data_IF_905440329342
#
_entry.id   IF_905440329342
#
_cell.length_a   1.000
_cell.length_b   1.000
_cell.length_c   1.000
_cell.angle_alpha   90.00
_cell.angle_beta   90.00
_cell.angle_gamma   90.00
#
_symmetry.space_group_name_H-M   'P 1'
#
loop_
_entity.id
_entity.type
_entity.pdbx_description
1 polymer ?
#
# COMPACT_ATOMS: atom_id res chain seq x y z
N UNK A 1 -57.51 -97.02 126.02
CA UNK A 1 -58.76 -97.62 127.22
C UNK A 1 -59.82 -96.53 126.56
N UNK A 2 -61.13 -97.22 126.18
CA UNK A 2 -61.79 -97.85 125.97
C UNK A 2 -63.13 -98.24 126.06
N UNK A 3 -63.65 -98.79 125.05
CA UNK A 3 -64.99 -99.22 125.09
C UNK A 3 -66.20 -97.83 124.72
N UNK A 4 -67.39 -97.58 124.06
CA UNK A 4 -68.13 -99.19 123.37
C UNK A 4 -69.17 -99.15 123.68
N UNK A 5 -70.43 -99.27 122.79
CA UNK A 5 -71.87 -99.26 123.08
C UNK A 5 -73.01 -98.17 123.29
N UNK A 6 -73.59 -98.02 121.88
CA UNK A 6 -74.62 -98.80 121.19
C UNK A 6 -76.05 -98.46 121.64
N UNK A 7 -77.12 -98.44 120.40
CA UNK A 7 -78.63 -97.90 120.77
C UNK A 7 -78.88 -97.42 119.52
N UNK A 8 -79.50 -97.23 118.44
CA UNK A 8 -81.20 -98.00 117.81
C UNK A 8 -82.45 -97.37 118.72
N UNK A 9 -83.39 -97.08 117.85
CA UNK A 9 -83.79 -97.01 116.53
C UNK A 9 -85.07 -95.57 116.49
N UNK A 10 -84.72 -95.59 115.20
CA UNK A 10 -86.30 -95.81 114.60
C UNK A 10 -86.35 -94.71 113.05
N UNK A 11 -86.92 -95.06 112.14
CA UNK A 11 -86.98 -94.17 111.10
C UNK A 11 -88.48 -93.77 110.35
N UNK A 12 -88.33 -92.62 109.67
CA UNK A 12 -89.26 -92.81 108.36
C UNK A 12 -89.03 -91.05 107.61
N UNK A 13 -88.81 -91.56 106.14
CA UNK A 13 -88.82 -90.50 105.24
C UNK A 13 -87.80 -88.99 105.32
N UNK A 14 -87.23 -88.73 104.35
CA UNK A 14 -86.84 -89.34 102.72
C UNK A 14 -87.94 -88.80 101.76
N UNK A 15 -87.11 -87.30 101.12
CA UNK A 15 -87.56 -87.29 100.04
C UNK A 15 -86.96 -85.51 99.76
N UNK A 16 -86.49 -84.97 100.47
CA UNK A 16 -86.06 -83.69 100.49
C UNK A 16 -84.23 -83.52 100.56
N UNK A 17 -83.78 -84.29 100.38
CA UNK A 17 -82.43 -84.44 100.30
C UNK A 17 -81.31 -84.10 99.14
N UNK A 18 -82.19 -84.91 97.82
CA UNK A 18 -81.87 -84.66 96.82
C UNK A 18 -81.70 -83.48 95.57
N UNK A 19 -82.68 -82.90 96.33
CA UNK A 19 -82.63 -81.22 95.38
C UNK A 19 -81.17 -80.37 95.91
N UNK A 20 -81.24 -80.60 97.07
CA UNK A 20 -79.60 -79.71 97.80
C UNK A 20 -78.51 -79.61 97.16
N UNK A 21 -78.21 -81.01 96.52
CA UNK A 21 -76.90 -81.43 96.85
C UNK A 21 -76.93 -80.84 94.94
N UNK A 22 -77.44 -81.41 93.84
CA UNK A 22 -77.96 -80.98 92.66
C UNK A 22 -77.56 -79.42 92.41
N UNK A 23 -78.11 -78.63 93.36
CA UNK A 23 -77.91 -76.98 92.97
C UNK A 23 -76.52 -76.73 93.73
N UNK A 24 -76.04 -77.22 94.56
CA UNK A 24 -75.03 -76.83 95.02
C UNK A 24 -73.75 -77.25 94.28
N UNK A 25 -73.51 -78.29 93.56
CA UNK A 25 -72.97 -78.76 92.13
C UNK A 25 -72.84 -77.69 91.13
N UNK A 26 -74.23 -77.09 90.58
CA UNK A 26 -74.63 -76.53 89.46
C UNK A 26 -74.20 -75.59 89.82
N UNK A 27 -74.00 -74.86 91.35
CA UNK A 27 -73.66 -73.32 91.60
C UNK A 27 -71.95 -73.12 91.45
N UNK A 28 -71.40 -74.77 92.19
CA UNK A 28 -70.32 -74.86 91.96
C UNK A 28 -69.19 -75.19 90.60
N UNK A 29 -70.27 -75.44 89.92
CA UNK A 29 -69.81 -75.80 88.27
C UNK A 29 -69.43 -73.99 87.48
N UNK A 30 -71.06 -73.56 87.91
CA UNK A 30 -70.77 -72.00 87.52
C UNK A 30 -69.91 -70.81 87.55
N UNK A 31 -69.73 -71.44 89.20
CA UNK A 31 -68.65 -70.24 89.87
C UNK A 31 -67.14 -70.52 89.43
N UNK A 32 -66.37 -72.03 89.00
CA UNK A 32 -65.79 -72.45 88.33
C UNK A 32 -65.72 -72.03 86.75
N UNK A 33 -66.83 -71.84 86.04
CA UNK A 33 -66.80 -71.40 85.00
C UNK A 33 -67.22 -69.95 84.66
N UNK A 34 -67.62 -69.14 86.07
CA UNK A 34 -67.57 -67.40 85.82
C UNK A 34 -66.16 -67.23 86.11
N UNK A 35 -65.18 -67.95 87.01
CA UNK A 35 -63.92 -68.27 87.29
C UNK A 35 -63.00 -67.78 85.84
N UNK A 36 -63.26 -69.37 84.78
CA UNK A 36 -62.47 -69.19 84.17
C UNK A 36 -63.19 -68.30 83.15
N UNK A 37 -64.14 -68.16 82.71
CA UNK A 37 -64.30 -66.82 81.73
C UNK A 37 -63.69 -65.88 82.60
N UNK A 38 -64.35 -65.32 83.44
CA UNK A 38 -62.91 -63.99 83.88
C UNK A 38 -61.92 -63.79 84.05
N UNK A 39 -60.51 -65.35 84.39
CA UNK A 39 -59.35 -65.16 83.92
C UNK A 39 -59.10 -65.07 82.54
N UNK A 40 -60.24 -66.01 81.62
CA UNK A 40 -59.99 -65.70 80.25
C UNK A 40 -59.86 -64.19 79.56
N UNK A 41 -61.60 -63.59 80.15
CA UNK A 41 -61.31 -62.16 79.93
C UNK A 41 -60.21 -61.60 80.01
N UNK A 42 -59.60 -61.18 81.11
CA UNK A 42 -58.53 -60.89 81.82
C UNK A 42 -57.40 -60.90 80.98
N UNK A 43 -57.06 -62.13 80.39
CA UNK A 43 -55.94 -62.46 80.01
C UNK A 43 -56.18 -61.98 78.28
N UNK A 44 -57.44 -61.86 77.73
CA UNK A 44 -57.58 -61.34 76.52
C UNK A 44 -57.44 -59.57 76.38
N UNK A 45 -57.81 -59.46 77.36
CA UNK A 45 -57.83 -58.04 77.64
C UNK A 45 -56.33 -57.72 77.71
N UNK A 46 -54.94 -58.42 78.39
CA UNK A 46 -54.28 -58.24 78.28
C UNK A 46 -53.14 -58.67 77.31
N UNK A 47 -53.66 -59.72 76.25
CA UNK A 47 -53.13 -59.77 75.14
C UNK A 47 -53.77 -58.96 74.23
N UNK A 48 -54.55 -58.26 74.12
CA UNK A 48 -55.02 -56.60 73.60
C UNK A 48 -54.74 -55.67 74.24
N UNK A 49 -54.08 -55.29 74.90
CA UNK A 49 -53.49 -54.70 76.08
C UNK A 49 -51.96 -54.57 74.74
N UNK A 50 -51.11 -55.67 75.21
CA UNK A 50 -50.17 -56.00 74.31
C UNK A 50 -50.60 -55.64 72.48
N UNK A 51 -51.28 -56.00 72.17
CA UNK A 51 -51.44 -56.01 70.63
C UNK A 51 -51.42 -54.46 70.44
N UNK A 52 -52.74 -54.04 70.92
CA UNK A 52 -52.46 -52.40 71.14
C UNK A 52 -51.18 -51.42 70.93
N UNK A 53 -50.16 -51.97 72.40
CA UNK A 53 -48.98 -51.57 72.62
C UNK A 53 -48.13 -51.76 71.42
N UNK A 54 -48.03 -53.21 70.57
CA UNK A 54 -47.04 -53.46 69.70
C UNK A 54 -47.70 -52.69 68.24
N UNK A 55 -48.97 -52.25 68.05
CA UNK A 55 -49.36 -51.48 66.86
C UNK A 55 -48.88 -50.27 67.30
N UNK A 56 -48.96 -49.72 68.27
CA UNK A 56 -48.70 -48.37 68.78
C UNK A 56 -47.51 -48.19 68.54
N UNK A 57 -46.03 -49.41 68.69
CA UNK A 57 -44.94 -49.09 68.23
C UNK A 57 -44.60 -49.23 67.26
N UNK A 58 -44.93 -50.52 66.36
CA UNK A 58 -45.11 -50.57 64.81
C UNK A 58 -45.01 -48.93 64.27
N UNK A 59 -46.37 -48.19 64.53
CA UNK A 59 -46.83 -47.10 64.33
C UNK A 59 -46.02 -46.09 64.30
N UNK A 60 -44.82 -46.03 66.01
CA UNK A 60 -44.04 -44.82 65.47
C UNK A 60 -42.84 -45.19 64.69
N UNK A 61 -42.57 -46.68 64.21
CA UNK A 61 -41.33 -47.04 63.48
C UNK A 61 -41.92 -46.71 61.76
N UNK A 62 -42.69 -46.79 62.17
CA UNK A 62 -43.29 -46.51 60.06
C UNK A 62 -43.32 -45.07 60.04
N UNK A 63 -43.81 -44.01 61.11
CA UNK A 63 -43.79 -42.91 61.45
C UNK A 63 -42.34 -42.03 61.39
N UNK A 64 -41.38 -42.94 62.07
CA UNK A 64 -40.09 -42.56 62.02
C UNK A 64 -39.72 -42.63 60.77
N UNK A 65 -39.82 -43.56 59.87
CA UNK A 65 -39.36 -44.22 59.10
C UNK A 65 -39.66 -43.17 58.20
N UNK A 66 -40.99 -42.78 57.81
CA UNK A 66 -41.56 -41.88 56.73
C UNK A 66 -41.09 -40.26 56.92
N UNK A 67 -41.12 -39.83 58.14
CA UNK A 67 -40.35 -38.82 58.51
C UNK A 67 -38.79 -38.54 57.79
N UNK A 68 -37.81 -39.58 57.98
CA UNK A 68 -36.88 -40.09 57.59
C UNK A 68 -36.38 -40.10 56.12
N UNK A 69 -37.43 -40.72 55.76
CA UNK A 69 -37.31 -40.65 53.75
C UNK A 69 -38.21 -39.23 53.56
N UNK A 70 -39.10 -38.59 54.36
CA UNK A 70 -39.27 -37.21 53.76
C UNK A 70 -37.87 -35.84 54.02
N UNK A 71 -37.15 -36.46 54.98
CA UNK A 71 -36.10 -35.48 55.16
C UNK A 71 -34.81 -35.87 53.88
N UNK A 72 -34.76 -37.47 53.67
CA UNK A 72 -33.73 -37.20 52.63
C UNK A 72 -34.16 -37.33 51.05
N UNK A 73 -35.63 -36.79 51.02
CA UNK A 73 -35.90 -36.95 50.16
C UNK A 73 -35.72 -34.91 49.63
N UNK A 74 -36.56 -34.16 50.71
CA UNK A 74 -36.40 -32.51 50.70
C UNK A 74 -35.11 -32.40 51.05
N UNK A 75 -33.93 -33.14 51.21
CA UNK A 75 -32.37 -33.40 50.89
C UNK A 75 -31.90 -33.32 49.18
N UNK A 76 -32.46 -34.42 48.39
CA UNK A 76 -32.34 -34.19 47.45
C UNK A 76 -32.93 -33.76 46.37
N UNK A 77 -34.16 -32.87 47.40
CA UNK A 77 -34.49 -31.77 45.95
C UNK A 77 -33.85 -30.31 46.05
N UNK A 78 -33.34 -30.14 47.21
CA UNK A 78 -32.50 -28.90 47.70
C UNK A 78 -31.21 -29.11 46.53
N UNK A 79 -31.04 -30.48 46.43
CA UNK A 79 -29.63 -30.76 45.55
C UNK A 79 -29.82 -30.22 44.47
N UNK A 80 -30.74 -30.97 43.82
CA UNK A 80 -31.34 -30.98 42.70
C UNK A 80 -31.38 -29.65 42.08
N UNK A 81 -31.93 -28.83 43.04
CA UNK A 81 -32.10 -27.80 42.98
C UNK A 81 -30.68 -26.69 42.60
N UNK A 82 -29.92 -26.99 43.26
CA UNK A 82 -28.43 -26.39 43.61
C UNK A 82 -27.90 -27.05 42.26
N UNK A 83 -27.68 -27.75 41.81
CA UNK A 83 -27.03 -28.67 40.54
C UNK A 83 -27.47 -28.28 39.41
N UNK A 84 -29.26 -27.70 39.43
CA UNK A 84 -30.11 -26.83 37.92
C UNK A 84 -29.49 -25.70 38.38
N UNK A 85 -28.94 -24.69 39.22
CA UNK A 85 -28.62 -23.62 39.42
C UNK A 85 -27.07 -23.29 38.95
N UNK A 86 -26.34 -24.57 39.29
CA UNK A 86 -25.03 -24.61 38.92
C UNK A 86 -24.75 -24.66 37.09
N UNK A 87 -25.83 -25.74 36.48
CA UNK A 87 -25.84 -25.69 34.81
C UNK A 87 -26.16 -25.14 34.30
N UNK A 88 -27.39 -24.10 34.87
CA UNK A 88 -27.74 -22.95 34.25
C UNK A 88 -26.91 -21.69 34.59
N UNK A 89 -26.10 -21.55 35.02
CA UNK A 89 -24.93 -20.39 35.29
C UNK A 89 -23.94 -20.79 34.12
N UNK A 90 -23.61 -22.26 34.58
CA UNK A 90 -22.39 -22.58 33.51
C UNK A 90 -22.99 -21.94 31.92
N UNK A 91 -24.39 -23.15 31.70
CA UNK A 91 -25.10 -22.59 30.55
C UNK A 91 -24.91 -21.09 29.72
N UNK A 92 -25.25 -19.74 31.18
CA UNK A 92 -24.96 -18.94 30.89
C UNK A 92 -23.80 -18.08 30.62
N UNK A 93 -22.63 -18.52 31.32
CA UNK A 93 -21.21 -18.34 30.82
C UNK A 93 -20.47 -19.22 29.65
N UNK A 94 -21.40 -20.00 29.21
CA UNK A 94 -20.51 -20.48 28.52
C UNK A 94 -21.17 -19.83 26.99
N UNK A 95 -22.57 -19.40 26.68
CA UNK A 95 -23.86 -18.33 26.11
C UNK A 95 -22.74 -17.28 25.64
N UNK A 96 -22.40 -16.35 26.84
CA UNK A 96 -21.25 -15.33 26.78
C UNK A 96 -20.16 -15.55 26.56
N UNK A 97 -19.29 -16.51 26.65
CA UNK A 97 -17.91 -16.60 26.13
C UNK A 97 -18.03 -17.04 24.42
N UNK A 98 -18.94 -18.08 23.77
CA UNK A 98 -19.51 -18.04 22.62
C UNK A 98 -19.55 -17.05 21.82
N UNK A 99 -20.78 -15.56 22.49
CA UNK A 99 -20.95 -14.70 21.75
C UNK A 99 -19.77 -13.67 22.11
N UNK A 100 -18.77 -13.66 22.41
CA UNK A 100 -17.57 -12.71 22.47
C UNK A 100 -16.65 -13.87 21.24
N UNK A 101 -16.54 -14.89 21.22
CA UNK A 101 -16.12 -15.45 20.69
C UNK A 101 -16.28 -15.24 19.16
N UNK A 102 -17.55 -15.04 18.47
CA UNK A 102 -18.21 -14.86 17.65
C UNK A 102 -17.93 -13.59 17.14
N UNK A 103 -17.97 -12.63 17.93
CA UNK A 103 -17.61 -11.16 17.76
C UNK A 103 -15.99 -11.00 17.51
N UNK A 104 -15.03 -11.81 18.03
CA UNK A 104 -13.58 -11.22 18.11
C UNK A 104 -13.65 -11.83 16.67
N UNK A 105 -14.38 -13.03 16.36
CA UNK A 105 -13.94 -13.98 14.73
C UNK A 105 -14.44 -13.10 13.56
N UNK A 106 -15.93 -12.72 13.99
CA UNK A 106 -16.79 -11.02 13.06
C UNK A 106 -15.42 -9.88 12.80
N UNK A 107 -15.48 -9.07 13.70
CA UNK A 107 -13.99 -8.04 13.44
C UNK A 107 -13.03 -8.60 13.07
N UNK A 108 -12.02 -9.96 13.43
CA UNK A 108 -11.21 -10.40 12.52
C UNK A 108 -11.22 -10.61 11.00
N UNK A 109 -12.73 -10.76 11.11
CA UNK A 109 -12.61 -11.52 9.73
C UNK A 109 -12.81 -9.96 8.67
N UNK A 110 -13.87 -8.43 9.21
CA UNK A 110 -13.81 -7.72 8.50
C UNK A 110 -12.17 -7.19 8.47
N UNK A 111 -11.22 -6.98 9.42
CA UNK A 111 -10.13 -5.88 9.20
C UNK A 111 -9.52 -7.63 8.18
N UNK A 112 -9.37 -8.51 7.88
CA UNK A 112 -8.76 -9.34 6.68
C UNK A 112 -9.59 -8.58 5.74
N UNK A 113 -10.56 -8.72 5.45
CA UNK A 113 -11.47 -8.17 4.14
C UNK A 113 -10.61 -7.03 3.90
N UNK A 114 -10.74 -5.41 4.95
CA UNK A 114 -10.29 -4.14 4.72
C UNK A 114 -8.76 -4.62 3.92
N UNK A 115 -7.90 -5.48 5.17
CA UNK A 115 -6.70 -5.65 4.19
C UNK A 115 -6.44 -5.89 3.04
N UNK A 116 -7.17 -6.98 2.64
CA UNK A 116 -7.51 -7.62 1.13
C UNK A 116 -8.46 -6.26 0.14
N UNK A 117 -8.76 -5.48 0.62
CA UNK A 117 -8.89 -4.64 -0.45
C UNK A 117 -8.20 -3.25 -0.66
N UNK A 118 -7.41 -3.22 0.67
CA UNK A 118 -6.46 -2.23 0.40
C UNK A 118 -4.85 -2.63 -0.80
N UNK A 119 -4.65 -4.40 -0.72
CA UNK A 119 -3.72 -5.08 -1.16
C UNK A 119 -4.09 -4.74 -2.86
N UNK A 120 -5.03 -4.93 -3.18
CA UNK A 120 -5.97 -4.96 -4.60
C UNK A 120 -5.75 -3.29 -4.86
N UNK A 121 -5.94 -2.29 -4.21
CA UNK A 121 -6.06 -0.92 -4.51
C UNK A 121 -4.27 -0.47 -4.66
N UNK A 122 -3.78 -1.44 -3.73
CA UNK A 122 -2.06 -0.76 -3.67
C UNK A 122 -1.47 -1.71 -5.27
N UNK A 123 -2.21 -2.66 -5.44
CA UNK A 123 -1.57 -3.25 -6.76
C UNK A 123 -1.77 -2.38 -8.05
N UNK A 124 -3.21 -1.64 -8.07
CA UNK A 124 -3.73 -0.94 -9.12
C UNK A 124 -2.61 0.45 -9.29
N UNK A 125 -2.12 1.01 -8.14
CA UNK A 125 -1.51 1.68 -7.82
C UNK A 125 -0.29 2.24 -8.38
N UNK A 126 0.01 0.90 -7.91
CA UNK A 126 1.53 0.57 -8.30
C UNK A 126 1.40 0.14 -10.23
N UNK A 127 0.54 -0.41 -10.39
CA UNK A 127 0.19 -0.19 -11.82
C UNK A 127 0.16 0.63 -12.94
N UNK A 128 -0.07 1.63 -11.87
CA UNK A 128 -0.45 3.08 -12.76
C UNK A 128 1.14 3.98 -12.58
N UNK A 129 1.90 3.86 -11.28
CA UNK A 129 3.00 4.18 -11.20
C UNK A 129 3.73 3.73 -12.76
N UNK A 130 3.69 2.41 -12.79
CA UNK A 130 4.77 1.80 -13.87
C UNK A 130 4.14 2.15 -14.84
N UNK A 131 2.84 2.41 -15.32
CA UNK A 131 2.31 2.81 -16.67
C UNK A 131 2.95 4.72 -17.43
N UNK A 132 2.79 4.80 -16.33
CA UNK A 132 3.54 6.94 -16.25
C UNK A 132 4.97 6.81 -16.18
N UNK A 133 5.88 5.61 -15.29
CA UNK A 133 7.17 5.68 -15.77
C UNK A 133 7.45 5.27 -17.09
N UNK A 134 6.68 4.15 -17.41
CA UNK A 134 7.13 4.25 -18.85
C UNK A 134 6.59 5.13 -20.24
N UNK A 135 5.51 6.15 -19.82
CA UNK A 135 5.49 6.78 -20.85
C UNK A 135 6.48 7.90 -20.57
N UNK A 136 7.03 8.19 -19.37
CA UNK A 136 8.18 9.34 -19.27
C UNK A 136 9.70 8.79 -19.80
N UNK A 137 9.59 7.57 -19.60
CA UNK A 137 10.90 6.71 -20.64
C UNK A 137 10.42 6.88 -21.81
N UNK A 138 9.69 7.15 -22.54
CA UNK A 138 9.19 7.28 -23.82
C UNK A 138 9.67 8.90 -24.33
N UNK A 139 8.71 9.78 -23.52
CA UNK A 139 9.25 10.88 -23.62
C UNK A 139 10.92 11.14 -23.61
N UNK A 140 11.84 10.85 -22.42
CA UNK A 140 12.75 11.29 -22.53
C UNK A 140 13.50 10.53 -23.66
N UNK A 141 13.86 9.35 -23.92
CA UNK A 141 14.14 8.76 -25.28
C UNK A 141 14.05 9.78 -26.58
N UNK A 142 12.70 10.08 -26.71
CA UNK A 142 12.63 11.29 -27.84
C UNK A 142 13.22 12.65 -27.64
N UNK A 143 13.44 12.93 -26.68
CA UNK A 143 13.90 13.92 -26.17
C UNK A 143 15.61 13.73 -26.42
N UNK A 144 15.91 12.91 -26.30
CA UNK A 144 17.58 12.61 -26.34
C UNK A 144 17.43 12.43 -28.02
N UNK A 145 17.11 11.53 -28.99
CA UNK A 145 16.56 11.80 -30.30
C UNK A 145 16.69 13.23 -30.43
N UNK A 146 16.07 13.80 -30.30
CA UNK A 146 16.37 15.35 -30.95
C UNK A 146 17.31 16.06 -30.63
N UNK A 147 17.69 16.15 -29.63
CA UNK A 147 19.07 16.58 -28.71
C UNK A 147 20.12 16.31 -30.05
N UNK A 148 20.36 14.53 -29.97
CA UNK A 148 21.31 14.16 -31.04
C UNK A 148 21.18 14.58 -32.98
N UNK A 149 20.27 14.41 -32.66
CA UNK A 149 19.57 15.15 -34.27
C UNK A 149 19.85 16.51 -34.67
N UNK A 150 19.63 17.41 -33.53
CA UNK A 150 20.19 18.98 -33.56
C UNK A 150 21.53 19.22 -33.37
N UNK A 151 22.25 18.27 -32.84
CA UNK A 151 23.97 18.07 -32.46
C UNK A 151 24.70 17.56 -33.69
N UNK A 152 23.77 16.82 -34.25
CA UNK A 152 24.59 16.43 -35.65
C UNK A 152 24.25 17.49 -36.56
N UNK A 153 23.12 18.07 -36.96
CA UNK A 153 22.82 19.59 -37.58
C UNK A 153 23.78 20.50 -37.67
N UNK A 154 24.21 20.68 -36.23
CA UNK A 154 25.09 21.99 -35.84
C UNK A 154 26.42 21.20 -36.18
N UNK A 155 26.72 20.03 -36.13
CA UNK A 155 28.36 19.43 -36.83
C UNK A 155 28.12 19.37 -37.92
N UNK A 156 27.32 19.39 -38.90
CA UNK A 156 27.38 19.52 -40.33
C UNK A 156 27.37 21.06 -40.50
N UNK A 157 26.92 21.71 -40.33
CA UNK A 157 27.18 23.35 -40.30
C UNK A 157 28.64 23.68 -39.95
N UNK A 158 29.04 22.89 -38.75
CA UNK A 158 30.59 23.58 -38.40
C UNK A 158 31.66 23.09 -39.59
N UNK A 159 31.24 21.94 -39.89
CA UNK A 159 31.96 20.91 -41.18
C UNK A 159 32.28 21.99 -42.70
N UNK A 160 30.60 22.23 -42.68
CA UNK A 160 30.61 22.60 -43.93
C UNK A 160 31.19 24.89 -43.76
N UNK A 161 31.29 25.23 -42.90
CA UNK A 161 31.66 26.23 -42.25
C UNK A 161 33.39 26.14 -42.47
N UNK A 162 33.56 25.07 -41.84
CA UNK A 162 35.47 24.76 -41.78
C UNK A 162 35.87 24.39 -43.32
N UNK A 163 34.91 24.01 -44.01
CA UNK A 163 35.17 23.34 -45.58
C UNK A 163 35.48 24.64 -46.75
N UNK A 164 34.57 25.70 -46.45
CA UNK A 164 34.90 27.07 -47.00
C UNK A 164 35.84 27.62 -46.60
N UNK A 165 35.97 27.96 -45.25
CA UNK A 165 37.40 28.33 -44.71
C UNK A 165 38.26 28.48 -45.62
N UNK A 166 38.62 27.01 -45.65
CA UNK A 166 39.97 26.68 -46.32
C UNK A 166 40.27 26.89 -47.64
N UNK A 167 38.58 26.37 -48.57
CA UNK A 167 38.69 27.20 -50.02
C UNK A 167 38.61 28.30 -50.02
N UNK A 168 38.31 29.45 -49.05
CA UNK A 168 38.39 30.92 -48.97
C UNK A 168 39.67 31.28 -48.50
N UNK A 169 40.43 30.48 -47.91
CA UNK A 169 41.86 30.79 -47.66
C UNK A 169 43.21 30.41 -48.89
N UNK A 170 42.87 29.22 -49.23
CA UNK A 170 43.23 29.08 -50.79
C UNK A 170 43.04 30.04 -51.96
N UNK A 171 41.98 30.77 -51.67
CA UNK A 171 41.49 31.83 -53.14
C UNK A 171 42.35 32.96 -52.65
N UNK A 172 42.28 33.35 -51.26
CA UNK A 172 43.30 34.87 -50.97
C UNK A 172 44.50 34.71 -51.38
N UNK A 173 45.13 33.01 -51.04
CA UNK A 173 46.46 32.76 -51.00
C UNK A 173 46.93 32.76 -52.97
N UNK A 174 45.84 32.21 -53.66
CA UNK A 174 46.23 32.70 -55.13
C UNK A 174 45.84 34.29 -55.23
N UNK A 175 45.02 35.18 -54.94
CA UNK A 175 45.28 36.40 -55.31
C UNK A 175 46.12 37.39 -54.41
N UNK A 176 46.82 36.85 -53.49
CA UNK A 176 48.26 37.34 -53.35
C UNK A 176 49.14 36.76 -53.57
N UNK A 177 49.11 36.04 -54.50
CA UNK A 177 49.98 35.72 -55.33
C UNK A 177 50.27 36.44 -56.94
N UNK A 178 49.06 37.10 -57.31
CA UNK A 178 48.67 36.79 -58.52
C UNK A 178 48.95 38.92 -58.48
N UNK A 179 48.72 39.19 -57.43
CA UNK A 179 49.27 41.17 -56.99
C UNK A 179 50.26 41.01 -56.71
N UNK A 180 51.35 39.88 -56.79
CA UNK A 180 52.64 40.10 -56.18
C UNK A 180 53.64 40.08 -57.60
N UNK A 181 53.12 38.96 -58.93
CA UNK A 181 52.98 38.64 -59.73
C UNK A 181 53.13 40.24 -60.33
N UNK A 182 51.36 40.57 -60.79
CA UNK A 182 51.19 42.17 -60.74
C UNK A 182 52.08 43.34 -60.69
N UNK A 183 52.62 43.27 -59.74
CA UNK A 183 53.29 44.02 -58.85
C UNK A 183 54.99 44.07 -59.46
N UNK A 184 55.15 43.22 -59.82
CA UNK A 184 56.71 42.59 -60.38
C UNK A 184 56.82 42.75 -61.61
N UNK A 185 55.63 42.88 -62.72
CA UNK A 185 55.19 42.94 -64.07
C UNK A 185 55.55 44.28 -64.30
N UNK A 186 54.51 45.53 -63.27
CA UNK A 186 54.87 46.76 -63.09
C UNK A 186 56.10 47.61 -62.95
N UNK A 187 56.28 46.60 -62.30
CA UNK A 187 58.15 46.92 -61.80
C UNK A 187 59.08 46.95 -63.07
N UNK A 188 58.99 45.70 -63.63
CA UNK A 188 59.58 45.79 -64.85
C UNK A 188 59.18 46.84 -66.15
N UNK A 189 57.90 46.72 -66.00
CA UNK A 189 57.28 47.60 -67.34
C UNK A 189 58.26 49.51 -66.97
N UNK A 190 57.86 49.94 -65.67
CA UNK A 190 58.67 50.91 -65.17
C UNK A 190 59.94 50.86 -65.52
N UNK A 191 60.48 50.31 -64.97
CA UNK A 191 62.23 49.82 -65.03
C UNK A 191 62.73 49.79 -66.69
N UNK A 192 61.53 49.31 -67.83
CA UNK A 192 62.15 49.47 -68.95
C UNK A 192 61.81 50.69 -69.41
N UNK A 193 60.67 51.78 -68.90
CA UNK A 193 60.28 52.86 -69.41
C UNK A 193 61.93 53.68 -68.67
N UNK A 194 62.55 53.83 -68.05
CA UNK A 194 63.42 54.84 -67.33
C UNK A 194 64.83 54.21 -68.05
N UNK A 195 65.08 53.49 -68.93
CA UNK A 195 66.38 53.49 -69.58
C UNK A 195 66.49 53.37 -71.48
N UNK A 196 66.07 53.92 -71.55
CA UNK A 196 65.64 54.48 -73.37
C UNK A 196 65.23 53.67 -73.98
N UNK A 197 64.62 54.38 -74.99
CA UNK A 197 64.05 53.19 -75.87
C UNK A 197 62.69 52.65 -76.09
N UNK A 198 61.74 52.85 -76.01
CA UNK A 198 60.63 52.34 -76.26
C UNK A 198 59.23 53.28 -76.16
N UNK A 199 58.58 53.14 -77.50
CA UNK A 199 56.99 53.49 -77.10
C UNK A 199 56.37 52.42 -77.32
N UNK A 200 56.70 51.78 -75.73
CA UNK A 200 55.63 51.03 -74.83
C UNK A 200 54.21 51.79 -74.49
N UNK A 201 53.05 52.19 -75.20
CA UNK A 201 52.30 52.46 -75.34
C UNK A 201 51.82 52.97 -73.51
N UNK A 202 51.49 54.42 -73.31
CA UNK A 202 51.21 54.73 -71.98
C UNK A 202 50.06 54.02 -71.44
N UNK A 203 49.19 53.37 -72.19
CA UNK A 203 48.07 52.50 -72.50
C UNK A 203 48.49 51.26 -71.81
N UNK A 204 49.83 50.70 -71.73
CA UNK A 204 49.86 49.35 -71.31
C UNK A 204 50.87 49.52 -69.82
N UNK A 205 50.85 50.56 -69.20
CA UNK A 205 51.06 51.05 -67.89
C UNK A 205 49.99 51.38 -67.14
N UNK A 206 49.15 52.39 -67.43
CA UNK A 206 47.72 52.10 -67.27
C UNK A 206 46.74 51.14 -67.17
N UNK A 207 46.61 50.05 -68.10
CA UNK A 207 46.24 49.01 -67.76
C UNK A 207 46.86 47.82 -66.88
N UNK A 208 47.99 47.75 -66.40
CA UNK A 208 48.73 47.23 -65.44
C UNK A 208 48.13 47.58 -63.89
N UNK A 209 48.16 49.22 -64.00
CA UNK A 209 47.73 49.94 -63.00
C UNK A 209 46.62 49.75 -62.56
N UNK A 210 45.64 49.78 -63.50
CA UNK A 210 44.51 49.49 -63.05
C UNK A 210 44.00 47.85 -62.96
N UNK A 211 44.38 46.80 -63.94
CA UNK A 211 44.44 45.64 -63.34
C UNK A 211 45.38 44.67 -61.97
N UNK A 212 46.37 45.67 -61.54
CA UNK A 212 46.49 45.50 -59.91
C UNK A 212 45.78 46.67 -59.21
N UNK A 213 45.43 47.40 -59.10
CA UNK A 213 43.83 47.90 -58.60
C UNK A 213 42.94 46.83 -58.46
N UNK A 214 42.55 46.84 -59.65
CA UNK A 214 41.23 45.88 -59.65
C UNK A 214 41.55 44.26 -58.40
N UNK A 215 43.01 43.78 -58.86
CA UNK A 215 43.35 42.31 -57.87
C UNK A 215 43.25 42.91 -56.50
N UNK A 216 43.56 44.38 -56.21
CA UNK A 216 43.84 44.40 -55.03
C UNK A 216 42.37 44.82 -53.94
N UNK A 217 41.74 45.03 -55.23
CA UNK A 217 40.07 45.32 -54.47
C UNK A 217 39.14 44.11 -54.36
N UNK A 218 39.72 42.71 -55.10
CA UNK A 218 39.49 41.53 -55.11
C UNK A 218 40.09 40.94 -53.74
N UNK A 219 41.40 41.18 -53.95
CA UNK A 219 41.74 40.35 -52.80
C UNK A 219 41.68 41.10 -51.33
N UNK A 220 41.48 42.47 -51.35
CA UNK A 220 40.47 43.25 -49.96
C UNK A 220 38.95 42.89 -49.98
N UNK A 221 38.42 42.55 -51.11
CA UNK A 221 37.47 42.04 -51.01
C UNK A 221 36.95 40.60 -50.56
N UNK A 222 37.72 39.73 -50.50
CA UNK A 222 37.90 38.31 -50.35
C UNK A 222 38.78 38.20 -48.54
N UNK A 223 39.14 38.98 -48.24
CA UNK A 223 39.84 39.27 -47.03
C UNK A 223 38.76 39.50 -46.21
N UNK A 224 37.80 40.47 -46.07
CA UNK A 224 36.75 40.71 -45.42
C UNK A 224 35.54 39.67 -45.58
N UNK A 225 35.60 39.35 -46.49
CA UNK A 225 34.65 37.86 -46.58
C UNK A 225 35.36 36.89 -45.45
N UNK A 226 36.29 36.35 -46.03
CA UNK A 226 37.13 35.56 -44.63
C UNK A 226 37.01 35.98 -43.34
N UNK A 227 37.08 36.89 -42.95
CA UNK A 227 36.82 37.36 -41.33
C UNK A 227 35.12 37.68 -40.96
N UNK A 228 34.59 37.56 -42.13
CA UNK A 228 33.23 37.35 -41.80
C UNK A 228 32.72 35.57 -41.52
N UNK A 229 33.77 34.77 -42.10
CA UNK A 229 33.20 33.79 -42.15
C UNK A 229 34.22 33.14 -40.99
N UNK A 230 35.24 33.56 -40.38
CA UNK A 230 35.92 33.37 -39.14
C UNK A 230 35.00 33.88 -38.13
N UNK A 231 34.43 35.35 -38.44
CA UNK A 231 33.58 35.26 -37.00
C UNK A 231 32.24 34.56 -37.04
N UNK A 232 31.95 33.98 -38.39
CA UNK A 232 30.75 32.89 -37.79
C UNK A 232 31.23 31.55 -37.21
N UNK A 233 32.05 31.09 -38.02
CA UNK A 233 32.51 29.84 -37.21
C UNK A 233 32.85 29.71 -36.19
N UNK A 234 32.99 30.94 -35.43
CA UNK A 234 33.52 31.14 -34.01
C UNK A 234 32.30 31.21 -33.10
N UNK A 235 31.45 32.09 -33.76
CA UNK A 235 30.13 31.93 -33.08
C UNK A 235 29.11 30.94 -33.35
N UNK A 236 29.20 29.61 -34.26
CA UNK A 236 28.38 28.33 -34.37
C UNK A 236 29.61 27.30 -33.27
N UNK A 237 30.89 27.36 -33.15
CA UNK A 237 31.55 26.88 -32.10
C UNK A 237 30.98 27.05 -30.65
N UNK A 238 30.65 28.43 -30.38
CA UNK A 238 30.63 29.23 -28.94
C UNK A 238 28.71 28.55 -28.82
N UNK A 239 28.23 28.45 -29.90
CA UNK A 239 26.88 28.16 -29.62
C UNK A 239 26.91 26.76 -29.44
N UNK A 240 27.27 25.96 -30.14
CA UNK A 240 27.69 24.53 -30.36
C UNK A 240 28.51 24.13 -28.42
N UNK A 241 29.09 24.40 -28.45
CA UNK A 241 29.51 24.39 -26.62
C UNK A 241 28.86 24.58 -25.83
N UNK A 242 28.20 25.99 -25.84
CA UNK A 242 27.24 26.14 -24.89
C UNK A 242 26.29 25.34 -24.91
N UNK A 243 25.60 24.70 -26.13
CA UNK A 243 24.03 23.82 -26.01
C UNK A 243 24.63 22.29 -25.49
N UNK A 244 25.71 22.24 -25.81
CA UNK A 244 26.16 21.07 -25.27
C UNK A 244 26.19 20.89 -23.78
N UNK A 245 27.01 22.23 -22.97
CA UNK A 245 27.07 22.40 -22.05
C UNK A 245 25.76 22.11 -21.27
N UNK A 246 24.72 22.50 -21.42
CA UNK A 246 23.17 23.13 -20.98
C UNK A 246 22.88 21.58 -21.31
N UNK A 247 22.68 20.73 -22.35
CA UNK A 247 22.43 19.51 -22.19
C UNK A 247 23.08 18.41 -21.33
N UNK A 248 24.31 18.86 -20.87
CA UNK A 248 24.76 18.20 -19.92
C UNK A 248 24.46 18.17 -18.59
N UNK A 249 24.36 19.57 -18.42
CA UNK A 249 23.31 19.75 -16.90
C UNK A 249 21.96 19.09 -16.69
N UNK A 250 21.27 19.34 -17.86
CA UNK A 250 19.73 18.98 -17.92
C UNK A 250 20.16 17.21 -16.97
N UNK A 251 20.83 16.61 -18.27
CA UNK A 251 21.05 15.34 -17.96
C UNK A 251 21.60 14.81 -16.54
N UNK A 252 22.59 15.40 -15.94
CA UNK A 252 22.93 15.15 -14.89
C UNK A 252 21.75 15.86 -13.47
N UNK A 253 21.02 16.68 -13.88
CA UNK A 253 19.95 17.09 -12.84
C UNK A 253 18.94 15.85 -13.35
N UNK A 254 18.22 15.20 -14.26
CA UNK A 254 17.61 14.20 -14.21
C UNK A 254 18.51 13.00 -13.74
N UNK A 255 19.34 12.54 -13.49
CA UNK A 255 19.73 11.88 -13.61
C UNK A 255 19.86 12.01 -11.46
N UNK A 256 20.44 12.64 -11.13
CA UNK A 256 20.19 13.23 -9.76
C UNK A 256 18.96 12.90 -9.11
N UNK A 257 17.78 13.55 -10.42
CA UNK A 257 16.39 13.26 -9.58
C UNK A 257 15.69 11.80 -9.39
N UNK A 258 16.16 11.06 -10.27
CA UNK A 258 16.04 9.70 -10.27
C UNK A 258 16.57 9.01 -9.44
N UNK A 259 17.85 9.27 -8.87
CA UNK A 259 18.08 8.60 -7.62
C UNK A 259 17.22 9.08 -6.40
N UNK A 260 17.41 10.51 -6.25
CA UNK A 260 16.32 10.51 -4.96
C UNK A 260 15.03 10.36 -4.94
N UNK A 261 14.58 9.95 -6.07
CA UNK A 261 13.20 9.37 -6.64
C UNK A 261 13.55 7.70 -6.05
N UNK A 262 14.35 7.08 -6.58
CA UNK A 262 14.41 6.00 -6.26
C UNK A 262 14.29 5.76 -4.30
N UNK A 263 15.49 6.59 -4.02
CA UNK A 263 15.90 6.30 -2.71
C UNK A 263 14.83 6.72 -1.96
N UNK A 264 13.85 7.71 -2.21
CA UNK A 264 12.34 7.74 -1.63
C UNK A 264 11.40 6.63 -1.70
N UNK A 265 11.83 5.92 -2.94
CA UNK A 265 10.82 4.92 -3.22
C UNK A 265 11.22 3.57 -1.78
N UNK A 266 12.80 3.34 -1.85
CA UNK A 266 12.87 2.60 -1.02
C UNK A 266 12.71 2.81 0.04
N UNK A 267 13.13 3.85 0.78
CA UNK A 267 12.66 4.34 2.19
C UNK A 267 11.22 4.34 2.31
N UNK A 268 10.28 4.43 1.61
CA UNK A 268 8.92 4.42 1.87
C UNK A 268 8.42 2.55 2.01
N UNK A 269 9.36 1.47 1.09
CA UNK A 269 8.78 -0.04 0.96
C UNK A 269 9.45 -0.30 2.40
N UNK A 270 10.55 0.26 2.79
CA UNK A 270 11.31 0.11 4.41
C UNK A 270 10.14 0.49 5.58
N UNK A 271 9.28 1.20 5.28
CA UNK A 271 8.47 1.71 5.89
C UNK A 271 7.03 0.57 6.04
N UNK A 272 6.72 0.49 5.01
CA UNK A 272 5.96 -0.24 5.18
C UNK A 272 6.01 -1.08 4.95
N UNK A 273 6.93 -2.07 4.97
CA UNK A 273 7.12 -3.53 5.44
C UNK A 273 6.97 -3.19 6.98
N UNK A 274 8.01 -2.18 7.78
CA UNK A 274 8.15 -1.94 8.96
C UNK A 274 6.63 -1.76 9.63
N UNK A 275 5.73 -1.77 9.44
CA UNK A 275 4.37 -0.98 9.86
C UNK A 275 3.31 -2.16 9.55
N UNK A 276 3.57 -3.45 8.44
CA UNK A 276 2.85 -4.24 8.43
C UNK A 276 3.45 -5.33 9.31
N UNK A 277 5.22 -5.80 9.11
CA UNK A 277 5.41 -6.49 10.43
C UNK A 277 5.19 -6.24 11.57
N UNK A 278 4.91 -4.98 12.02
CA UNK A 278 4.83 -4.27 13.80
C UNK A 278 3.17 -4.35 13.67
N UNK A 279 2.31 -4.67 12.41
CA UNK A 279 0.70 -4.95 12.63
C UNK A 279 0.06 -6.45 12.61
N UNK A 280 1.48 -6.96 11.82
CA UNK A 280 1.35 -8.82 11.99
C UNK A 280 1.83 -9.06 13.03
N UNK A 281 3.00 -8.60 13.72
CA UNK A 281 3.59 -9.19 15.79
C UNK A 281 2.19 -8.48 16.33
N UNK A 282 1.34 -7.70 16.39
CA UNK A 282 0.52 -7.23 17.04
C UNK A 282 -0.73 -7.20 16.52
N UNK A 283 -1.25 -8.49 16.69
CA UNK A 283 -2.94 -8.89 16.37
C UNK A 283 -4.04 -8.11 17.28
N UNK A 284 -3.66 -7.11 18.15
CA UNK A 284 -4.36 -6.68 19.18
C UNK A 284 -4.66 -4.91 18.79
N UNK A 285 -3.53 -4.30 17.99
CA UNK A 285 -3.75 -2.81 17.94
C UNK A 285 -4.45 -1.91 17.16
N UNK A 286 -5.55 -2.41 16.28
CA UNK A 286 -6.39 -1.52 15.49
C UNK A 286 -6.49 -0.15 15.42
N UNK A 287 -5.95 0.35 16.43
CA UNK A 287 -4.77 2.28 16.12
C UNK A 287 -3.89 2.34 15.64
N UNK A 288 -3.24 1.35 15.58
CA UNK A 288 -1.60 1.33 14.69
C UNK A 288 -2.14 1.33 13.05
N UNK A 289 -3.11 0.39 12.87
CA UNK A 289 -3.70 0.63 11.39
C UNK A 289 -4.12 2.24 10.99
N UNK A 290 -5.08 2.34 11.90
CA UNK A 290 -5.88 3.61 11.55
C UNK A 290 -5.06 4.85 11.76
N UNK A 291 -3.59 5.06 12.62
CA UNK A 291 -2.58 5.99 12.68
C UNK A 291 -1.66 5.80 10.96
N UNK A 292 -1.47 4.66 10.86
CA UNK A 292 -1.16 4.12 9.71
C UNK A 292 -1.97 4.51 8.21
N UNK A 293 -2.79 4.55 8.23
CA UNK A 293 -3.79 4.75 7.02
C UNK A 293 -3.51 6.50 6.70
N UNK A 294 -3.71 7.35 8.21
CA UNK A 294 -3.72 8.74 8.27
C UNK A 294 -2.77 9.20 7.03
N UNK A 295 -1.51 8.67 7.81
CA UNK A 295 -0.13 9.01 7.46
C UNK A 295 -0.36 8.62 5.93
N UNK A 296 -0.44 7.42 5.33
CA UNK A 296 -0.88 6.99 4.09
C UNK A 296 -1.72 7.50 3.08
N UNK A 297 -2.78 8.66 3.75
CA UNK A 297 -3.76 9.40 3.25
C UNK A 297 -2.68 10.77 2.58
N UNK A 298 -2.31 11.14 3.92
CA UNK A 298 -1.42 12.41 3.38
C UNK A 298 -0.37 12.48 2.82
N UNK A 299 0.41 10.95 2.73
CA UNK A 299 1.34 11.01 1.91
C UNK A 299 1.10 11.08 0.26
N UNK A 300 -0.11 10.20 0.19
CA UNK A 300 -0.76 10.05 -1.27
C UNK A 300 -1.22 11.38 -1.87
N UNK A 301 -2.12 12.25 -1.32
CA UNK A 301 -2.17 13.76 -1.39
C UNK A 301 -1.12 14.24 -2.29
N UNK A 302 -0.06 14.75 -1.11
CA UNK A 302 0.95 15.24 -1.29
C UNK A 302 2.15 14.19 -2.56
N UNK A 303 1.84 13.29 -3.33
CA UNK A 303 2.64 12.82 -4.37
C UNK A 303 1.52 13.29 -5.60
N UNK A 304 0.34 13.19 -5.17
CA UNK A 304 -0.73 13.83 -6.26
C UNK A 304 -0.31 15.19 -6.66
N UNK A 305 -0.55 15.72 -5.90
CA UNK A 305 0.54 17.45 -5.72
C UNK A 305 1.52 17.37 -6.90
N UNK A 306 2.77 17.01 -6.15
CA UNK A 306 3.80 16.42 -7.13
C UNK A 306 3.46 16.05 -8.42
N UNK A 307 3.02 15.14 -8.55
CA UNK A 307 2.74 14.91 -10.51
C UNK A 307 1.62 15.47 -10.96
N UNK A 308 0.70 17.03 -9.93
CA UNK A 308 0.25 17.95 -10.85
C UNK A 308 1.66 19.16 -11.18
N UNK A 309 2.27 19.23 -9.91
CA UNK A 309 3.49 20.29 -10.69
C UNK A 309 4.41 19.59 -11.32
N UNK A 310 4.54 18.77 -12.05
CA UNK A 310 5.71 17.95 -12.55
C UNK A 310 4.67 18.24 -14.39
N UNK A 311 3.42 17.79 -14.40
CA UNK A 311 3.02 18.08 -14.90
C UNK A 311 2.63 19.34 -15.69
N UNK A 312 2.35 20.50 -14.73
CA UNK A 312 2.10 22.05 -15.03
C UNK A 312 3.37 22.50 -15.33
N UNK A 313 4.77 21.72 -15.43
CA UNK A 313 6.04 22.31 -15.67
C UNK A 313 5.90 21.92 -17.11
N UNK A 314 5.67 20.61 -17.10
CA UNK A 314 6.01 19.91 -18.29
C UNK A 314 5.21 20.60 -19.28
N UNK A 315 3.97 20.63 -18.88
CA UNK A 315 3.66 21.75 -20.02
C UNK A 315 3.86 22.94 -20.11
N UNK A 316 4.43 23.80 -19.37
CA UNK A 316 5.05 24.91 -19.66
C UNK A 316 6.52 25.15 -20.64
N UNK A 317 7.43 23.84 -20.46
CA UNK A 317 8.63 23.42 -20.89
C UNK A 317 8.44 23.13 -22.37
N UNK A 318 6.41 22.50 -22.63
CA UNK A 318 6.20 21.87 -24.00
C UNK A 318 5.80 23.72 -25.10
N UNK A 319 5.08 24.12 -24.14
CA UNK A 319 4.37 25.79 -24.54
C UNK A 319 5.56 26.49 -24.75
N UNK A 320 6.86 26.54 -24.18
CA UNK A 320 7.93 27.30 -24.79
C UNK A 320 8.72 26.15 -25.81
N UNK A 321 8.80 25.33 -26.12
CA UNK A 321 9.63 24.50 -26.98
C UNK A 321 8.66 24.34 -28.10
N UNK A 322 7.32 24.54 -28.10
CA UNK A 322 6.27 25.08 -29.01
C UNK A 322 6.02 26.11 -29.64
N UNK A 323 6.56 27.04 -28.98
CA UNK A 323 7.08 28.53 -29.51
C UNK A 323 5.82 29.29 -30.25
N UNK A 324 4.92 29.21 -29.05
CA UNK A 324 3.73 30.42 -29.76
C UNK A 324 4.11 31.80 -28.79
N UNK A 325 5.45 32.01 -28.35
CA UNK A 325 5.77 33.34 -27.69
C UNK A 325 6.78 34.13 -28.74
N UNK A 326 6.07 34.70 -29.84
CA UNK A 326 6.52 35.49 -30.45
C UNK A 326 8.61 35.81 -30.63
N UNK A 327 9.24 35.53 -30.11
CA UNK A 327 10.43 35.81 -30.24
C UNK A 327 11.19 35.43 -31.59
N UNK A 328 10.94 34.29 -31.97
CA UNK A 328 11.68 33.32 -33.24
C UNK A 328 11.42 34.14 -34.38
N UNK A 329 10.18 34.78 -34.72
CA UNK A 329 9.99 35.42 -35.64
C UNK A 329 10.61 36.90 -36.02
N UNK A 330 11.49 37.08 -35.14
CA UNK A 330 12.31 38.87 -35.18
C UNK A 330 13.62 38.23 -35.19
N UNK A 331 13.75 37.40 -35.40
CA UNK A 331 15.25 36.04 -35.42
C UNK A 331 14.93 35.50 -37.11
N UNK A 332 14.23 35.28 -37.40
CA UNK A 332 14.01 33.97 -38.10
C UNK A 332 14.11 35.19 -39.70
N UNK A 333 13.37 36.38 -39.27
CA UNK A 333 13.27 37.48 -40.46
C UNK A 333 14.79 38.10 -41.04
N UNK A 334 15.09 38.20 -39.83
CA UNK A 334 17.28 38.76 -39.83
C UNK A 334 17.58 37.64 -40.02
N UNK A 335 17.39 36.74 -40.12
CA UNK A 335 18.14 35.18 -40.58
C UNK A 335 18.17 34.85 -42.24
N UNK A 336 16.50 35.11 -42.48
CA UNK A 336 16.76 34.56 -44.12
C UNK A 336 16.91 36.44 -44.81
N UNK A 337 16.95 37.70 -44.32
CA UNK A 337 17.19 38.33 -44.45
C UNK A 337 19.08 39.11 -44.95
N UNK A 338 19.56 37.81 -44.28
CA UNK A 338 21.17 37.78 -44.38
C UNK A 338 21.47 36.78 -45.49
N UNK A 339 20.52 35.82 -45.63
CA UNK A 339 20.75 34.57 -46.60
C UNK A 339 20.85 35.39 -47.63
N UNK A 340 19.93 35.56 -48.28
CA UNK A 340 19.21 36.68 -49.21
C UNK A 340 20.17 37.76 -49.58
N UNK A 341 20.67 38.57 -48.56
CA UNK A 341 21.54 39.45 -49.08
C UNK A 341 22.88 38.78 -49.48
N UNK A 342 23.54 37.75 -48.36
CA UNK A 342 23.96 36.97 -49.06
C UNK A 342 24.16 36.74 -50.64
N UNK A 343 23.26 35.39 -50.74
CA UNK A 343 23.42 35.38 -51.98
C UNK A 343 23.40 36.25 -53.17
N UNK A 344 22.70 37.68 -53.26
CA UNK A 344 22.75 38.68 -53.35
C UNK A 344 23.92 38.81 -53.88
N UNK A 345 24.96 39.35 -52.61
CA UNK A 345 26.65 39.45 -52.90
C UNK A 345 27.50 38.36 -53.91
N UNK A 346 27.26 37.00 -53.59
CA UNK A 346 27.77 35.81 -54.40
C UNK A 346 26.96 36.12 -55.84
N UNK A 347 26.07 36.10 -56.35
CA UNK A 347 25.47 36.54 -57.65
C UNK A 347 26.17 37.76 -58.32
N UNK A 348 26.06 38.80 -57.61
CA UNK A 348 26.98 39.64 -57.98
C UNK A 348 28.65 39.69 -58.69
N UNK A 349 29.06 39.54 -57.44
CA UNK A 349 30.08 38.96 -58.11
C UNK A 349 30.43 37.58 -58.93
N UNK A 350 29.81 36.74 -58.84
CA UNK A 350 30.14 35.50 -59.84
C UNK A 350 29.37 36.22 -61.33
N UNK A 351 28.40 36.93 -61.44
CA UNK A 351 27.74 37.42 -62.52
C UNK A 351 28.49 38.37 -63.22
N UNK A 352 29.39 39.17 -62.81
CA UNK A 352 30.34 40.13 -63.29
C UNK A 352 31.23 39.42 -63.96
N UNK A 353 31.32 38.17 -64.53
CA UNK A 353 32.76 37.72 -64.95
C UNK A 353 32.20 36.97 -66.27
N UNK A 354 31.08 37.25 -66.68
CA UNK A 354 30.81 36.93 -68.15
C UNK A 354 30.08 38.07 -69.22
N UNK A 355 30.47 39.25 -68.70
CA UNK A 355 29.99 40.24 -69.96
C UNK A 355 31.07 41.73 -69.65
N UNK A 356 32.41 41.24 -69.96
CA UNK A 356 33.06 42.26 -70.54
C UNK A 356 34.12 41.43 -71.53
#
# INVERSE_FOLDING_TARGET
>A
AGGAARVATSPSAGIALAGAVAVAGAVAVARGEIKVQRTSATIMQQELERERERTDAERQVVEASVAGLADTASASAAEIARLRGLLDAEREDRTKSTNKLLDDVTSAAEGRELARTRVDELQVELANAKAELAVASVALTKERARADAEGSRLGARVDALTAQLKEADASIAELRSGTARLEEELATIEGKQQSDEADAPVGQLAAAELALRSERERAEGAEAALEELRAAESEAMATRKALVRELQLEVDATKAENENLKEQLQRRVESDRSALESALGSAEDAKAVADSQAAMSDAASSLEADVAARKARQLRLQDEASGTFTQADAQSAKGASLRDEIERRVRAIMGGRDGS
#
